data_IF_195462497591
#
_entry.id   IF_195462497591
#
_cell.length_a   1.000
_cell.length_b   1.000
_cell.length_c   1.000
_cell.angle_alpha   90.00
_cell.angle_beta   90.00
_cell.angle_gamma   90.00
#
_symmetry.space_group_name_H-M   'P 1'
#
loop_
_entity.id
_entity.type
_entity.pdbx_description
1 polymer ?
#
# COMPACT_ATOMS: atom_id res chain seq x y z
N UNK A 1 0.21 18.41 -5.45
CA UNK A 1 -0.44 17.49 -4.86
C UNK A 1 -1.25 17.13 -6.01
N UNK A 2 -2.07 17.68 -6.52
CA UNK A 2 -3.40 17.70 -7.17
C UNK A 2 -2.97 17.18 -9.12
N UNK A 3 -1.04 17.18 -9.26
CA UNK A 3 -0.77 16.07 -10.70
C UNK A 3 -0.59 14.74 -10.99
N UNK A 4 -0.89 14.36 -9.31
CA UNK A 4 -1.02 12.36 -9.79
C UNK A 4 -2.69 11.69 -9.92
N UNK A 5 -3.67 13.03 -9.42
CA UNK A 5 -4.57 12.37 -9.55
C UNK A 5 -5.45 12.31 -10.59
N UNK A 6 -4.42 12.57 -11.76
CA UNK A 6 -5.69 12.00 -13.14
C UNK A 6 -4.52 11.64 -14.41
N UNK A 7 -3.01 11.34 -13.67
CA UNK A 7 -2.58 10.21 -14.72
C UNK A 7 -2.55 9.08 -15.10
N UNK A 8 -2.76 8.20 -16.28
CA UNK A 8 -2.98 7.07 -15.74
C UNK A 8 -1.91 6.05 -15.52
N UNK A 9 -1.51 5.55 -13.97
CA UNK A 9 -0.32 4.85 -13.71
C UNK A 9 -0.05 3.61 -14.22
N UNK A 10 0.55 3.31 -15.28
CA UNK A 10 0.95 2.40 -15.98
C UNK A 10 1.22 1.06 -14.58
N UNK A 11 0.50 0.63 -14.04
CA UNK A 11 0.52 -0.53 -12.81
C UNK A 11 1.21 -1.66 -13.90
N UNK A 12 1.91 -2.35 -12.83
CA UNK A 12 2.35 -3.66 -13.96
C UNK A 12 1.62 -4.67 -12.43
N UNK A 13 0.71 -5.24 -13.31
CA UNK A 13 -0.02 -6.43 -12.09
C UNK A 13 0.80 -7.91 -12.53
N UNK A 14 1.56 -8.31 -11.49
CA UNK A 14 2.38 -9.67 -11.27
C UNK A 14 0.75 -10.86 -11.87
N UNK A 15 0.09 -11.45 -12.91
CA UNK A 15 -0.31 -12.48 -13.24
C UNK A 15 0.39 -13.70 -12.42
N UNK A 16 -0.67 -14.62 -11.79
CA UNK A 16 -0.11 -15.62 -11.24
C UNK A 16 -0.67 -16.77 -11.85
N UNK A 17 -0.85 -17.14 -13.08
CA UNK A 17 -0.99 -17.68 -14.18
C UNK A 17 0.12 -18.68 -14.92
N UNK A 18 0.93 -18.24 -14.31
CA UNK A 18 2.18 -19.23 -14.53
C UNK A 18 2.92 -19.04 -13.78
N UNK A 19 2.75 -20.58 -12.58
CA UNK A 19 3.41 -20.59 -11.60
C UNK A 19 4.98 -20.65 -11.27
N UNK A 20 5.55 -21.33 -12.42
CA UNK A 20 7.20 -21.46 -12.42
C UNK A 20 7.84 -20.45 -13.10
N UNK A 21 7.37 -19.31 -13.30
CA UNK A 21 8.13 -18.04 -13.78
C UNK A 21 7.66 -16.78 -13.07
N UNK A 22 9.47 -16.83 -12.49
CA UNK A 22 9.50 -15.70 -11.69
C UNK A 22 9.99 -14.67 -11.81
N UNK A 23 9.25 -13.55 -12.61
CA UNK A 23 9.76 -12.45 -12.86
C UNK A 23 10.10 -11.38 -11.90
N UNK A 24 11.25 -11.18 -11.91
CA UNK A 24 11.84 -9.94 -10.77
C UNK A 24 11.20 -8.44 -11.39
N UNK A 25 10.31 -8.08 -10.18
CA UNK A 25 9.84 -6.71 -10.67
C UNK A 25 10.51 -5.36 -9.48
N UNK A 26 11.02 -4.68 -10.05
CA UNK A 26 11.73 -4.38 -8.81
C UNK A 26 11.84 -2.92 -8.47
N UNK A 27 10.38 -2.80 -7.93
CA UNK A 27 9.26 -2.00 -7.38
C UNK A 27 8.61 -2.60 -5.78
N UNK A 28 8.45 -3.73 -6.59
CA UNK A 28 7.61 -4.39 -5.65
C UNK A 28 7.75 -4.65 -4.59
N UNK A 29 8.55 -4.63 -4.04
CA UNK A 29 9.26 -4.80 -2.65
C UNK A 29 8.62 -3.53 -1.87
N UNK A 30 8.75 -2.10 -1.88
CA UNK A 30 8.08 -0.90 -2.08
C UNK A 30 6.77 -1.68 -1.04
N UNK A 31 6.03 -1.78 -2.13
CA UNK A 31 4.38 -2.15 -2.29
C UNK A 31 3.86 -3.00 -1.56
N UNK A 32 4.84 -4.20 -1.24
CA UNK A 32 4.70 -5.35 -0.23
C UNK A 32 4.88 -4.92 1.19
N UNK A 33 6.11 -4.09 1.50
CA UNK A 33 6.48 -3.64 2.77
C UNK A 33 5.32 -2.67 2.92
N UNK A 34 4.69 -1.52 2.08
CA UNK A 34 3.94 -1.04 2.80
C UNK A 34 2.68 -1.73 3.36
N UNK A 35 2.30 -2.62 2.37
CA UNK A 35 1.12 -3.39 3.13
C UNK A 35 2.01 -4.00 4.32
N UNK A 36 2.59 -4.65 4.82
CA UNK A 36 3.43 -5.35 5.75
C UNK A 36 2.83 -4.31 6.98
N UNK A 37 3.54 -2.84 6.94
CA UNK A 37 3.19 -2.27 8.03
C UNK A 37 1.56 -1.78 8.61
N UNK A 38 1.07 -2.06 6.88
CA UNK A 38 -0.28 -1.69 7.16
C UNK A 38 -1.43 -2.84 8.09
N UNK A 39 -1.01 -3.64 7.80
CA UNK A 39 -1.30 -5.15 8.08
C UNK A 39 -0.84 -5.15 9.06
N UNK A 40 -0.03 -4.39 10.30
CA UNK A 40 0.80 -4.10 11.71
C UNK A 40 -0.20 -3.22 12.06
N UNK A 41 -1.32 -1.96 11.94
CA UNK A 41 -2.38 -1.62 12.11
C UNK A 41 -3.69 -2.24 12.38
N UNK A 42 -3.80 -3.26 12.91
CA UNK A 42 -5.30 -4.24 12.77
C UNK A 42 -6.23 -3.84 13.17
N UNK A 43 -6.47 -2.07 13.24
CA UNK A 43 -7.42 -1.28 12.84
C UNK A 43 -8.51 -1.09 11.55
N UNK A 44 -7.15 -0.86 10.73
CA UNK A 44 -7.14 -0.59 9.72
C UNK A 44 -7.80 -2.18 9.08
N UNK A 45 -7.50 -3.13 8.90
CA UNK A 45 -7.94 -4.56 8.50
C UNK A 45 -9.41 -4.77 8.08
N UNK A 46 -9.74 -4.85 9.38
CA UNK A 46 -10.80 -4.79 9.86
C UNK A 46 -12.23 -3.97 9.23
N UNK A 47 -11.72 -2.36 9.65
CA UNK A 47 -12.58 -1.62 8.98
C UNK A 47 -12.25 -0.69 7.90
N UNK A 48 -11.65 -1.04 6.96
CA UNK A 48 -11.26 -0.67 5.65
C UNK A 48 -12.74 -0.56 5.23
N UNK A 49 -13.74 -1.35 4.70
CA UNK A 49 -14.72 -1.57 4.02
C UNK A 49 -16.32 -0.77 4.85
N UNK A 50 -16.13 -0.25 5.80
CA UNK A 50 -17.19 0.17 6.57
C UNK A 50 -16.89 1.41 6.68
N UNK A 51 -15.85 2.16 6.51
CA UNK A 51 -15.62 3.61 6.99
C UNK A 51 -14.05 3.84 5.75
N UNK A 52 -14.27 4.43 4.65
CA UNK A 52 -13.21 5.08 4.12
C UNK A 52 -13.04 6.31 4.16
N UNK A 53 -13.48 6.86 4.86
CA UNK A 53 -12.83 8.23 5.38
C UNK A 53 -11.88 7.40 6.21
N UNK A 54 -12.13 7.65 7.25
CA UNK A 54 -11.61 6.98 8.77
C UNK A 54 -10.79 6.04 8.21
N UNK A 55 -10.75 5.19 7.57
CA UNK A 55 -9.52 4.23 6.98
C UNK A 55 -8.31 5.47 6.14
N UNK A 56 -8.72 6.11 5.53
CA UNK A 56 -7.91 7.13 4.69
C UNK A 56 -7.06 7.65 6.24
N UNK A 57 -7.29 8.39 6.78
CA UNK A 57 -6.73 9.07 7.64
C UNK A 57 -6.18 8.50 9.07
N UNK A 58 -6.28 7.15 8.75
CA UNK A 58 -5.60 5.84 9.62
C UNK A 58 -4.75 5.23 8.66
N UNK A 59 -4.66 5.23 7.50
CA UNK A 59 -3.25 5.24 6.46
C UNK A 59 -2.87 6.51 6.60
N UNK A 60 -2.83 7.95 6.95
CA UNK A 60 -1.73 8.67 6.89
C UNK A 60 -1.05 9.00 8.20
N UNK A 61 -2.01 8.78 9.49
CA UNK A 61 -1.42 8.52 10.14
C UNK A 61 -0.45 7.78 10.69
N UNK A 62 -0.44 6.35 10.00
CA UNK A 62 0.22 5.10 9.95
C UNK A 62 1.41 5.29 9.56
N UNK A 63 1.77 6.11 8.60
CA UNK A 63 2.48 6.68 7.85
C UNK A 63 3.49 7.81 8.36
N UNK A 64 2.69 8.29 9.04
CA UNK A 64 3.48 9.60 9.80
C UNK A 64 4.08 9.21 10.78
N UNK A 65 3.58 8.11 11.81
CA UNK A 65 4.75 7.32 12.76
C UNK A 65 5.49 6.44 12.10
N UNK A 66 5.66 5.83 11.11
CA UNK A 66 6.79 5.48 10.35
C UNK A 66 7.87 6.47 9.94
N UNK A 67 7.06 7.51 9.88
CA UNK A 67 8.22 8.36 9.35
C UNK A 67 8.70 8.81 10.73
N UNK A 68 7.72 9.37 11.85
CA UNK A 68 8.54 9.71 13.12
C UNK A 68 9.27 8.78 13.67
N UNK A 69 9.08 7.52 13.74
CA UNK A 69 9.69 5.92 14.56
C UNK A 69 10.98 6.05 14.03
N UNK A 70 11.47 6.66 12.24
CA UNK A 70 13.03 6.49 11.57
C UNK A 70 13.83 7.63 11.20
N UNK A 71 13.21 8.71 11.69
CA UNK A 71 13.48 9.91 12.20
C UNK A 71 14.52 9.99 14.04
#
# INVERSE_FOLDING_TARGET
MQEILGKPVTVQIAKRSKLHTFKVMPRRWIVEHSFAWLEKCRRLWKNCERKLDTSLQLIHLAFLALLLRRS
#
